data_IF_682276362227
#
_entry.id   IF_682276362227
#
_cell.length_a   1.000
_cell.length_b   1.000
_cell.length_c   1.000
_cell.angle_alpha   90.00
_cell.angle_beta   90.00
_cell.angle_gamma   90.00
#
_symmetry.space_group_name_H-M   'P 1'
#
loop_
_entity.id
_entity.type
_entity.pdbx_description
1 polymer ?
#
# COMPACT_ATOMS: atom_id res chain seq x y z
N UNK A 1 6.91 -5.13 -13.00
CA UNK A 1 7.20 -4.07 -13.40
C UNK A 1 8.58 -3.90 -12.22
N UNK A 2 9.39 -3.70 -12.87
CA UNK A 2 10.85 -3.60 -12.41
C UNK A 2 10.73 -2.26 -11.70
N UNK A 3 11.03 -1.77 -9.98
CA UNK A 3 10.96 -0.44 -9.43
C UNK A 3 12.17 -0.77 -9.07
N UNK A 4 12.91 0.24 -8.71
CA UNK A 4 14.00 0.30 -8.37
C UNK A 4 14.49 0.80 -6.62
N UNK A 5 13.94 1.62 -6.50
CA UNK A 5 13.86 2.27 -5.17
C UNK A 5 12.15 3.18 -4.68
N UNK A 6 11.76 2.45 -3.47
CA UNK A 6 10.74 2.84 -3.14
C UNK A 6 10.36 3.47 -1.81
N UNK A 7 10.18 4.89 -1.63
CA UNK A 7 10.28 5.40 -0.53
C UNK A 7 9.44 5.31 0.22
N UNK A 8 7.88 5.03 -0.30
CA UNK A 8 6.59 4.07 0.26
C UNK A 8 6.01 3.19 -0.55
N UNK A 9 5.37 2.20 0.19
CA UNK A 9 4.58 1.25 -0.74
C UNK A 9 3.48 1.24 0.45
N UNK A 10 2.34 1.21 0.53
CA UNK A 10 1.04 0.77 1.42
C UNK A 10 0.15 -0.07 0.34
N UNK A 11 -0.83 -0.82 0.67
CA UNK A 11 -2.02 -1.31 0.35
C UNK A 11 -3.11 -1.00 1.33
N UNK A 12 -3.95 -0.89 0.99
CA UNK A 12 -4.53 0.02 1.88
C UNK A 12 -6.56 -1.06 1.11
N UNK A 13 -7.10 -1.05 2.27
CA UNK A 13 -8.38 -1.71 2.06
C UNK A 13 -9.46 -0.35 2.72
N UNK A 14 -8.96 0.19 2.95
CA UNK A 14 -9.85 1.16 3.77
C UNK A 14 -8.92 2.88 3.68
N UNK A 15 -9.87 4.10 3.16
CA UNK A 15 -9.12 4.94 3.26
C UNK A 15 -8.31 5.52 3.99
N UNK A 16 -8.06 5.41 5.26
CA UNK A 16 -7.74 5.97 6.72
C UNK A 16 -6.39 4.91 6.90
N UNK A 17 -5.60 5.26 7.69
CA UNK A 17 -4.07 4.30 8.25
C UNK A 17 -3.43 5.23 9.42
N UNK A 18 -3.05 4.48 10.22
CA UNK A 18 -3.10 5.13 11.79
C UNK A 18 -3.05 6.57 12.26
N UNK A 19 -3.85 6.76 12.38
CA UNK A 19 -4.38 8.24 13.90
C UNK A 19 -4.77 8.81 12.35
N UNK A 20 -6.06 8.39 11.37
CA UNK A 20 -6.12 9.78 10.46
C UNK A 20 -5.73 9.93 9.33
N UNK A 21 -4.38 9.40 8.75
CA UNK A 21 -3.60 9.80 7.21
C UNK A 21 -4.94 9.18 6.47
N UNK A 22 -4.98 9.90 5.41
CA UNK A 22 -6.12 9.61 4.55
C UNK A 22 -4.93 8.67 3.26
N UNK A 23 -4.49 8.04 3.46
CA UNK A 23 -3.47 6.76 2.57
C UNK A 23 -4.05 6.77 0.96
N UNK A 24 -5.42 6.30 1.38
CA UNK A 24 -6.03 6.18 0.25
C UNK A 24 -7.00 6.58 -0.28
N UNK A 25 -6.96 8.14 -0.40
CA UNK A 25 -8.43 9.14 -0.38
C UNK A 25 -9.44 8.58 -1.53
N UNK A 26 -10.31 8.45 -1.31
CA UNK A 26 -11.93 7.82 -1.67
C UNK A 26 -11.88 6.66 -1.87
N UNK A 27 -11.41 6.01 -1.28
CA UNK A 27 -11.15 4.45 -0.96
C UNK A 27 -12.37 3.96 0.43
N UNK A 28 -13.73 3.04 -0.42
CA UNK A 28 -14.48 2.62 0.00
C UNK A 28 -14.10 1.21 0.67
N UNK A 29 -14.47 0.80 1.90
CA UNK A 29 -13.79 -0.48 2.47
C UNK A 29 -14.81 -1.94 2.00
N UNK A 30 -16.03 -1.08 1.58
CA UNK A 30 -16.91 -2.33 0.11
C UNK A 30 -16.41 -2.83 -0.95
N UNK A 31 -15.52 -1.87 -1.56
CA UNK A 31 -14.82 -1.81 -3.23
C UNK A 31 -14.45 -3.19 -3.38
N UNK A 32 -14.29 -3.47 -5.16
CA UNK A 32 -14.23 -4.22 -5.49
C UNK A 32 -12.64 -4.88 -5.85
N UNK A 33 -11.72 -4.16 -4.91
CA UNK A 33 -10.48 -4.12 -5.21
C UNK A 33 -9.49 -2.87 -4.03
N UNK A 34 -8.09 -3.55 -3.91
CA UNK A 34 -7.75 -3.09 -3.05
C UNK A 34 -7.21 -1.77 -3.39
N UNK A 35 -6.24 -0.77 -2.91
CA UNK A 35 -5.60 0.11 -3.52
C UNK A 35 -3.81 0.20 -2.98
N UNK A 36 -2.97 0.24 -4.39
CA UNK A 36 -1.51 0.26 -3.89
C UNK A 36 -1.49 1.33 -4.28
N UNK A 37 -0.44 2.02 -2.90
CA UNK A 37 0.13 3.40 -2.84
C UNK A 37 1.61 2.94 -3.26
N UNK A 38 2.19 3.63 -4.07
CA UNK A 38 3.55 3.69 -4.37
C UNK A 38 4.51 4.74 -4.44
N UNK A 39 5.23 5.16 -3.99
CA UNK A 39 6.22 6.20 -3.70
C UNK A 39 7.28 6.06 -4.60
N UNK A 40 8.14 6.35 -5.87
CA UNK A 40 8.85 6.13 -5.52
C UNK A 40 10.42 7.12 -5.92
N UNK A 41 11.66 6.92 -5.48
CA UNK A 41 12.58 7.85 -5.87
C UNK A 41 12.44 8.81 -4.51
N UNK A 42 11.60 9.26 -3.53
CA UNK A 42 11.55 10.23 -2.79
C UNK A 42 12.45 10.30 -2.16
N UNK A 43 13.18 11.53 -2.27
CA UNK A 43 14.13 11.94 -1.33
C UNK A 43 13.66 12.25 0.67
N UNK A 44 14.58 12.38 1.37
CA UNK A 44 14.32 12.61 2.82
C UNK A 44 13.32 13.68 3.03
N UNK A 45 13.90 14.77 2.17
CA UNK A 45 12.92 15.93 2.27
C UNK A 45 11.57 15.67 2.04
N UNK A 46 11.37 15.64 0.74
CA UNK A 46 10.16 14.90 0.66
C UNK A 46 9.54 13.99 1.04
N UNK A 47 9.93 12.86 1.78
CA UNK A 47 8.89 12.37 2.80
C UNK A 47 8.76 12.75 3.77
N UNK A 48 9.75 13.78 4.44
CA UNK A 48 9.10 14.80 5.37
C UNK A 48 7.81 15.75 4.62
N UNK A 49 8.00 16.57 3.80
CA UNK A 49 7.18 17.30 3.00
C UNK A 49 5.86 16.58 2.81
N UNK A 50 5.71 15.62 2.88
CA UNK A 50 4.18 14.56 1.41
C UNK A 50 3.98 14.37 3.16
N UNK A 51 3.91 14.31 4.28
CA UNK A 51 3.16 14.02 5.66
C UNK A 51 1.77 14.95 5.76
N UNK A 52 2.45 16.01 5.66
CA UNK A 52 0.81 16.82 5.30
C UNK A 52 -0.21 16.94 4.48
N UNK A 53 0.19 16.99 2.94
CA UNK A 53 -0.57 16.19 1.80
C UNK A 53 -1.54 15.18 2.43
N UNK A 54 -0.64 14.10 3.07
CA UNK A 54 -0.86 12.80 3.19
C UNK A 54 -2.13 12.55 4.58
N UNK A 55 -1.71 13.48 5.05
CA UNK A 55 -2.88 13.68 6.26
C UNK A 55 -4.00 13.91 5.29
N UNK A 56 -4.04 14.82 4.22
CA UNK A 56 -5.74 15.89 3.92
C UNK A 56 -5.35 15.01 2.49
N UNK A 57 -5.34 13.92 2.48
CA UNK A 57 -5.38 13.16 1.20
C UNK A 57 -4.95 13.67 -0.03
N UNK A 58 -3.63 14.37 0.09
CA UNK A 58 -3.40 15.08 -1.37
C UNK A 58 -2.05 15.22 -2.01
N UNK A 59 -1.66 13.57 -1.04
CA UNK A 59 -0.06 13.14 -1.44
C UNK A 59 -0.14 12.62 -3.34
N UNK A 60 -1.38 11.90 -3.35
CA UNK A 60 -1.15 10.87 -4.74
C UNK A 60 -0.54 12.21 -5.76
N UNK A 61 0.21 11.70 -6.85
CA UNK A 61 0.70 12.65 -7.85
C UNK A 61 1.45 13.43 -7.68
N UNK A 62 1.68 13.84 -6.64
CA UNK A 62 2.88 14.74 -5.95
C UNK A 62 4.19 14.24 -6.70
N UNK A 63 4.78 15.31 -7.40
CA UNK A 63 6.22 15.29 -7.88
C UNK A 63 6.02 14.73 -8.84
N UNK A 64 5.02 13.74 -9.31
CA UNK A 64 5.16 12.41 -9.89
C UNK A 64 5.29 11.11 -9.97
N UNK A 65 6.00 11.79 -8.35
CA UNK A 65 6.53 10.30 -7.96
C UNK A 65 5.65 8.84 -7.14
N UNK A 66 4.51 9.74 -6.67
CA UNK A 66 3.08 9.26 -5.98
C UNK A 66 1.95 8.63 -6.50
N UNK A 67 2.22 7.82 -6.79
CA UNK A 67 0.87 6.92 -7.36
C UNK A 67 -0.16 5.60 -6.60
N UNK A 68 -1.21 5.86 -6.69
CA UNK A 68 -2.39 5.31 -6.51
C UNK A 68 -3.11 4.77 -7.49
N UNK A 69 -3.27 3.07 -7.73
CA UNK A 69 -3.52 1.87 -8.64
C UNK A 69 -4.61 1.05 -7.46
N UNK A 70 -5.82 0.72 -8.85
CA UNK A 70 -6.35 -0.29 -7.95
C UNK A 70 -5.27 -1.52 -8.11
N UNK A 71 -5.89 -2.66 -7.35
CA UNK A 71 -4.84 -3.62 -7.32
C UNK A 71 -6.36 -4.80 -7.05
N UNK A 72 -5.89 -6.11 -7.35
CA UNK A 72 -6.95 -7.41 -6.93
C UNK A 72 -5.15 -8.50 -6.40
N UNK A 73 -4.56 -8.08 -7.50
CA UNK A 73 -3.35 -9.73 -6.51
C UNK A 73 -2.00 -8.57 -7.26
N UNK A 74 -1.22 -8.97 -6.36
CA UNK A 74 0.35 -8.42 -6.49
C UNK A 74 0.96 -9.07 -5.57
N UNK A 75 2.46 -9.17 -6.48
CA UNK A 75 3.71 -9.73 -5.33
C UNK A 75 4.87 -9.08 -5.16
N UNK A 76 5.23 -8.98 -3.99
CA UNK A 76 6.57 -8.59 -3.61
C UNK A 76 7.86 -9.34 -2.83
N UNK A 77 8.52 -8.79 -4.39
CA UNK A 77 10.01 -9.70 -4.20
C UNK A 77 11.07 -8.78 -4.02
N UNK A 78 11.91 -9.11 -3.14
CA UNK A 78 13.26 -8.23 -2.65
C UNK A 78 14.27 -8.42 -3.98
N UNK A 79 14.90 -7.41 -4.18
CA UNK A 79 15.75 -7.68 -5.82
C UNK A 79 17.14 -7.63 -4.77
N UNK A 80 17.99 -8.02 -5.80
CA UNK A 80 19.54 -8.49 -5.72
C UNK A 80 20.09 -7.08 -6.31
N UNK A 81 21.54 -6.78 -6.00
CA UNK A 81 22.42 -5.93 -6.72
C UNK A 81 22.24 -5.59 -7.51
N UNK A 82 22.03 -6.55 -8.76
CA UNK A 82 21.93 -6.25 -9.83
C UNK A 82 20.22 -6.25 -10.77
N UNK A 83 19.28 -6.06 -9.15
CA UNK A 83 17.98 -5.52 -10.01
C UNK A 83 17.27 -7.14 -10.62
N UNK A 84 17.88 -8.01 -9.85
CA UNK A 84 17.12 -9.71 -9.86
C UNK A 84 16.13 -10.29 -8.87
N UNK A 85 15.09 -11.01 -9.34
CA UNK A 85 14.17 -11.11 -8.16
C UNK A 85 15.62 -12.17 -7.05
N UNK A 86 15.87 -11.82 -5.84
CA UNK A 86 16.61 -12.86 -4.83
C UNK A 86 15.32 -14.12 -5.14
N UNK A 87 15.93 -15.05 -5.13
CA UNK A 87 15.51 -16.37 -4.55
C UNK A 87 15.16 -16.77 -3.18
N UNK A 88 14.39 -17.73 -2.48
CA UNK A 88 14.57 -17.78 -1.55
C UNK A 88 15.87 -18.10 -0.43
N UNK A 89 17.39 -18.45 -0.79
CA UNK A 89 18.34 -18.67 -0.64
C UNK A 89 19.36 -17.04 -0.97
N UNK A 90 18.85 -16.43 -1.48
CA UNK A 90 19.48 -14.93 -1.85
C UNK A 90 20.41 -14.05 -0.90
N UNK A 91 21.60 -13.67 -1.14
CA UNK A 91 22.69 -13.34 -0.09
C UNK A 91 21.54 -11.93 0.84
N UNK A 92 20.70 -11.50 -0.07
CA UNK A 92 20.22 -9.82 0.42
C UNK A 92 19.05 -10.24 1.66
N UNK A 93 19.17 -9.57 2.94
CA UNK A 93 18.26 -9.85 3.47
C UNK A 93 16.27 -9.79 3.35
N UNK A 94 15.48 -10.45 3.55
CA UNK A 94 14.48 -9.90 3.37
C UNK A 94 13.56 -8.96 3.75
N UNK A 95 13.09 -8.28 3.19
CA UNK A 95 11.83 -7.10 3.18
C UNK A 95 10.94 -7.43 4.60
N UNK A 96 10.88 -6.14 5.72
CA UNK A 96 9.85 -6.94 6.37
C UNK A 96 8.98 -6.39 5.94
N UNK A 97 6.86 -7.03 6.26
CA UNK A 97 6.22 -6.02 5.48
C UNK A 97 5.43 -6.75 6.98
N UNK A 98 4.57 -5.43 6.83
CA UNK A 98 3.76 -4.48 8.36
C UNK A 98 2.39 -5.19 7.77
N UNK A 99 1.50 -5.91 8.46
CA UNK A 99 0.22 -5.91 8.60
C UNK A 99 -0.39 -5.58 9.68
N UNK A 100 -0.96 -4.35 9.86
CA UNK A 100 -1.93 -3.76 10.65
C UNK A 100 -1.31 -3.45 11.62
N UNK A 101 -0.11 -3.15 11.73
CA UNK A 101 0.94 -2.53 12.41
C UNK A 101 1.89 -3.53 13.10
N UNK A 102 1.62 -4.62 12.72
CA UNK A 102 2.46 -5.80 13.33
C UNK A 102 3.63 -6.12 11.78
N UNK A 103 4.47 -6.69 12.22
CA UNK A 103 5.94 -6.79 11.80
C UNK A 103 5.21 -8.78 11.00
N UNK A 104 4.37 -9.33 10.37
CA UNK A 104 3.70 -10.43 10.43
C UNK A 104 4.77 -11.42 9.39
N UNK A 105 5.78 -10.88 8.28
CA UNK A 105 6.07 -11.85 7.38
C UNK A 105 7.39 -10.89 6.18
N UNK A 106 7.85 -12.07 5.36
CA UNK A 106 9.13 -11.32 4.57
C UNK A 106 8.57 -11.84 3.16
N UNK A 107 9.27 -10.80 2.38
CA UNK A 107 9.64 -11.23 0.91
C UNK A 107 10.07 -12.74 0.90
N UNK A 108 9.60 -13.50 -0.28
CA UNK A 108 8.63 -12.93 -1.37
C UNK A 108 7.81 -13.19 -0.77
N UNK A 109 6.30 -12.56 -0.95
CA UNK A 109 5.08 -12.71 -0.65
C UNK A 109 3.59 -12.44 -2.06
N UNK A 110 3.15 -12.89 -1.79
CA UNK A 110 2.23 -12.79 -2.54
C UNK A 110 0.27 -12.13 -1.63
N UNK A 111 -0.46 -11.25 -2.57
CA UNK A 111 -1.59 -10.98 -1.90
C UNK A 111 -2.37 -11.02 -2.68
N UNK A 112 -3.73 -11.71 -2.52
CA UNK A 112 -4.73 -11.34 -3.34
C UNK A 112 -6.04 -11.29 -2.89
N UNK A 113 -6.71 -10.12 -3.25
CA UNK A 113 -7.68 -9.52 -2.57
C UNK A 113 -9.58 -10.06 -3.00
N UNK A 114 -9.85 -10.51 -1.98
CA UNK A 114 -11.24 -11.31 -2.41
C UNK A 114 -12.03 -9.91 -1.35
N UNK A 115 -13.09 -9.88 -3.03
CA UNK A 115 -14.25 -9.37 -2.40
C UNK A 115 -14.97 -9.69 -1.76
N UNK A 116 -16.15 -9.42 -0.27
CA UNK A 116 -17.44 -9.93 -0.52
C UNK A 116 -17.09 -11.25 0.14
N UNK A 117 -16.26 -11.67 1.22
CA UNK A 117 -15.66 -12.64 1.83
C UNK A 117 -16.14 -12.83 3.16
N UNK A 118 -16.82 -11.75 4.13
CA UNK A 118 -16.90 -11.79 5.27
C UNK A 118 -18.49 -11.15 5.17
N UNK A 119 -19.28 -11.21 5.70
CA UNK A 119 -20.85 -10.94 6.12
C UNK A 119 -20.20 -10.02 7.28
N UNK A 120 -20.69 -8.92 7.26
CA UNK A 120 -20.81 -8.07 8.39
C UNK A 120 -22.07 -7.45 8.79
N UNK A 121 -22.20 -8.09 9.91
CA UNK A 121 -24.22 -7.51 10.46
C UNK A 121 -23.83 -6.19 11.10
N UNK A 122 -23.61 -5.26 10.12
CA UNK A 122 -23.74 -3.83 10.50
C UNK A 122 -25.13 -3.65 11.39
N UNK A 123 -25.07 -2.77 12.33
CA UNK A 123 -26.42 -1.75 12.77
C UNK A 123 -27.81 -1.60 11.02
N UNK A 124 -28.92 -1.28 11.96
CA UNK A 124 -29.70 -1.04 10.84
C UNK A 124 -29.95 0.46 10.29
N UNK A 125 -28.75 0.95 9.84
CA UNK A 125 -28.71 1.70 9.12
C UNK A 125 -27.38 1.82 8.15
N UNK A 126 -27.98 1.34 6.86
CA UNK A 126 -27.32 1.30 5.39
C UNK A 126 -26.78 3.04 5.44
N UNK A 127 -25.19 3.21 5.07
CA UNK A 127 -24.87 4.06 4.72
C UNK A 127 -25.39 4.35 3.75
N UNK A 128 -25.40 5.80 3.85
CA UNK A 128 -26.74 6.96 2.24
C UNK A 128 -25.60 7.09 1.54
N UNK A 129 -25.00 5.74 0.25
CA UNK A 129 -24.56 5.81 -0.89
C UNK A 129 -24.59 7.47 -1.45
N UNK A 130 -24.17 8.30 -1.26
CA UNK A 130 -24.61 9.76 -2.41
C UNK A 130 -23.17 9.86 -3.07
#
# INVERSE_FOLDING_TARGET
>A
RKVDLTGLFAMMQAETFGGGYRVAPGMHPFGDSSRIILGFGLSKIQMLLVMGPLEKGKHVGKWGKISMEPCKTFEIRALDENGEPTLENGHNPPLYISLDGEISMTTPVKFDFHSNVLNVRGGNNPPNVH
#
